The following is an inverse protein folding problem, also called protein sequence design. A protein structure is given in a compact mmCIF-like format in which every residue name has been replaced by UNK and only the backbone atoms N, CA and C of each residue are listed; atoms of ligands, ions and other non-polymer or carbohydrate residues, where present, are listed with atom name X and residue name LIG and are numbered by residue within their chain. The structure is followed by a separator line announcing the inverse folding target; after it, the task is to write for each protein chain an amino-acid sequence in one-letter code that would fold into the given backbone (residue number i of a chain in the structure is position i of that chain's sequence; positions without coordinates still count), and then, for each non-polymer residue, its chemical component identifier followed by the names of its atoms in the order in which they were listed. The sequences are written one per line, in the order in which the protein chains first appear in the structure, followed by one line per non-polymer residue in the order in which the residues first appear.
data_IF_139530481333
#
_entry.id   IF_139530481333
#
_cell.length_a   1.000
_cell.length_b   1.000
_cell.length_c   1.000
_cell.angle_alpha   90.00
_cell.angle_beta   90.00
_cell.angle_gamma   90.00
#
_symmetry.space_group_name_H-M   'P 1'
#
loop_
_entity.id
_entity.type
_entity.pdbx_description
1 polymer ?
#
# COMPACT_ATOMS: atom_id res chain seq x y z
N UNK A 1 30.28 41.73 44.56
CA UNK A 1 29.63 41.41 45.81
C UNK A 1 29.13 39.60 45.53
N UNK A 2 29.36 38.82 46.41
CA UNK A 2 28.75 37.44 47.06
C UNK A 2 27.87 36.89 45.76
N UNK A 3 28.55 35.33 45.63
CA UNK A 3 27.48 34.65 44.62
C UNK A 3 26.52 33.66 45.98
N UNK A 4 25.09 32.68 45.76
CA UNK A 4 25.75 31.54 45.64
C UNK A 4 24.73 30.41 44.73
N UNK A 5 25.21 29.76 44.06
CA UNK A 5 24.68 28.59 44.38
C UNK A 5 23.59 27.94 43.65
N UNK A 6 23.01 26.78 42.81
CA UNK A 6 22.88 25.40 42.90
C UNK A 6 21.50 24.72 43.85
N UNK A 7 20.61 24.11 43.77
CA UNK A 7 21.01 22.55 43.05
C UNK A 7 19.66 21.84 42.30
N UNK A 8 20.13 20.82 41.15
CA UNK A 8 18.97 20.00 40.82
C UNK A 8 18.08 19.12 41.37
N UNK A 9 17.23 18.51 40.98
CA UNK A 9 17.10 17.07 40.62
C UNK A 9 15.80 16.39 39.58
N UNK A 10 16.26 15.11 39.63
CA UNK A 10 15.88 13.89 38.71
C UNK A 10 14.33 13.56 39.15
N UNK A 11 13.76 13.09 37.43
CA UNK A 11 13.46 11.49 37.93
C UNK A 11 13.48 10.84 36.55
N UNK A 12 13.71 9.78 37.21
CA UNK A 12 13.94 8.30 35.52
C UNK A 12 12.79 7.03 35.87
N UNK A 13 13.32 6.10 34.73
CA UNK A 13 11.81 4.92 34.60
C UNK A 13 10.73 5.22 33.96
N UNK A 14 10.65 4.55 33.34
CA UNK A 14 10.43 3.30 32.28
C UNK A 14 9.59 2.18 33.09
N UNK A 15 8.57 1.64 32.17
CA UNK A 15 8.22 0.23 32.20
C UNK A 15 7.14 0.10 31.40
N UNK A 16 7.04 -1.69 30.65
CA UNK A 16 6.34 -1.84 29.35
C UNK A 16 4.92 -2.15 29.82
N UNK A 17 3.74 -1.85 28.86
CA UNK A 17 3.44 -2.95 28.49
C UNK A 17 2.03 -3.57 27.85
N UNK A 18 2.49 -3.95 26.76
CA UNK A 18 1.40 -5.21 26.03
C UNK A 18 -0.07 -5.22 25.18
N UNK A 19 -0.23 -5.32 23.87
CA UNK A 19 -1.09 -6.05 23.43
C UNK A 19 -2.27 -5.16 22.81
N UNK A 20 -2.78 -4.94 22.21
CA UNK A 20 -3.13 -6.14 20.70
C UNK A 20 -3.37 -5.77 19.90
N UNK A 21 -3.28 -6.30 18.78
CA UNK A 21 -3.78 -6.29 17.29
C UNK A 21 -5.05 -6.44 17.24
N UNK A 22 -5.52 -5.19 16.14
CA UNK A 22 -6.55 -5.69 15.72
C UNK A 22 -7.11 -4.25 15.19
N UNK A 23 -6.51 -3.26 14.22
CA UNK A 23 -7.29 -2.13 13.20
C UNK A 23 -6.85 -2.42 11.68
N UNK A 24 -7.60 -3.84 11.30
CA UNK A 24 -7.51 -3.73 10.17
C UNK A 24 -8.79 -3.33 9.44
N UNK A 25 -9.01 -2.46 8.88
CA UNK A 25 -9.82 -1.17 8.20
C UNK A 25 -11.01 -1.60 8.19
N UNK A 26 -11.55 -0.70 9.09
CA UNK A 26 -12.93 -0.68 9.14
C UNK A 26 -13.18 0.90 9.89
N UNK A 27 -13.90 1.19 9.29
CA UNK A 27 -14.79 2.89 9.57
C UNK A 27 -15.80 3.04 8.59
N UNK A 28 -16.83 2.62 8.65
CA UNK A 28 -18.47 3.06 8.55
C UNK A 28 -18.06 4.53 8.86
N UNK A 29 -18.78 5.01 7.36
CA UNK A 29 -19.62 6.36 7.62
C UNK A 29 -21.27 6.12 6.73
N UNK A 30 -22.56 6.51 7.73
CA UNK A 30 -23.57 6.43 6.56
C UNK A 30 -23.67 7.85 6.71
N UNK A 31 -24.85 7.97 5.88
CA UNK A 31 -25.02 8.82 4.39
C UNK A 31 -26.27 9.74 4.69
N UNK A 32 -26.91 10.63 3.98
CA UNK A 32 -27.25 11.19 2.45
C UNK A 32 -26.95 12.26 2.10
N UNK A 33 -27.97 12.84 0.69
CA UNK A 33 -27.13 13.55 -0.07
C UNK A 33 -27.91 14.79 -0.05
N UNK A 34 -26.89 15.66 -1.10
CA UNK A 34 -28.39 16.09 -2.43
C UNK A 34 -27.90 15.97 -4.26
N UNK A 35 -28.75 16.05 -4.78
CA UNK A 35 -29.10 15.46 -5.92
C UNK A 35 -28.73 16.68 -6.94
N UNK A 36 -27.47 16.70 -7.86
CA UNK A 36 -26.96 17.64 -8.45
C UNK A 36 -25.36 17.31 -9.11
N UNK A 37 -25.17 16.34 -8.41
CA UNK A 37 -23.65 16.26 -8.94
C UNK A 37 -22.49 15.25 -9.60
N UNK A 38 -23.73 14.22 -10.52
CA UNK A 38 -23.11 13.44 -11.26
C UNK A 38 -21.98 13.84 -12.71
N UNK A 39 -21.63 14.59 -12.66
CA UNK A 39 -20.84 15.10 -14.07
C UNK A 39 -19.62 15.82 -13.58
N UNK A 40 -19.59 16.77 -12.41
CA UNK A 40 -18.95 17.67 -11.32
C UNK A 40 -18.12 16.74 -10.37
N UNK A 41 -18.54 15.56 -10.12
CA UNK A 41 -17.91 14.55 -9.40
C UNK A 41 -17.11 13.23 -9.98
N UNK A 42 -17.45 13.24 -11.35
CA UNK A 42 -16.76 12.41 -12.38
C UNK A 42 -15.27 13.06 -12.49
N UNK A 43 -15.29 14.40 -12.73
CA UNK A 43 -14.18 15.06 -13.08
C UNK A 43 -13.58 15.48 -11.53
N UNK A 44 -13.91 16.03 -10.66
CA UNK A 44 -13.39 15.99 -9.30
C UNK A 44 -12.77 14.55 -9.10
N UNK A 45 -13.17 13.24 -9.04
CA UNK A 45 -12.49 12.00 -9.29
C UNK A 45 -11.73 11.98 -10.02
N UNK A 46 -12.00 11.79 -11.39
CA UNK A 46 -10.49 11.84 -11.79
C UNK A 46 -9.37 12.46 -11.67
N UNK A 47 -9.45 13.56 -10.96
CA UNK A 47 -8.22 14.71 -10.37
C UNK A 47 -7.90 13.99 -9.16
N UNK A 48 -8.38 13.67 -8.27
CA UNK A 48 -8.33 13.22 -7.08
C UNK A 48 -7.66 11.85 -7.38
N UNK A 49 -8.36 10.76 -8.05
CA UNK A 49 -7.58 9.76 -8.42
C UNK A 49 -5.88 9.11 -8.49
N UNK A 50 -5.45 10.51 -9.27
CA UNK A 50 -4.04 10.11 -9.14
C UNK A 50 -3.67 10.85 -7.80
N UNK A 51 -4.30 10.95 -6.80
CA UNK A 51 -3.72 11.40 -5.42
C UNK A 51 -3.66 10.37 -4.62
N UNK A 52 -5.03 9.60 -4.79
CA UNK A 52 -4.98 7.73 -4.05
C UNK A 52 -4.21 6.92 -3.90
N UNK A 53 -3.03 6.91 -4.87
CA UNK A 53 -1.50 6.02 -4.83
C UNK A 53 -1.02 6.32 -3.72
N UNK A 54 -1.19 4.74 -2.54
CA UNK A 54 -0.50 4.63 -1.75
C UNK A 54 1.12 3.79 -1.87
N UNK A 55 2.27 3.97 -0.72
CA UNK A 55 3.58 3.41 -1.28
C UNK A 55 3.14 1.71 -1.13
N UNK A 56 2.20 1.11 -0.85
CA UNK A 56 1.73 -0.21 -0.92
C UNK A 56 1.45 -0.51 -2.29
N UNK A 57 0.24 0.64 -2.92
CA UNK A 57 -0.48 -0.01 -4.24
C UNK A 57 0.92 0.13 -5.09
N UNK A 58 2.02 1.41 -5.18
CA UNK A 58 2.83 1.69 -6.40
C UNK A 58 3.56 0.44 -6.37
N UNK A 59 4.03 -0.46 -4.61
CA UNK A 59 4.40 -1.40 -4.85
C UNK A 59 4.21 -2.94 -5.50
N UNK A 60 2.84 -2.91 -4.83
CA UNK A 60 2.29 -4.07 -5.54
C UNK A 60 1.94 -4.09 -7.33
N UNK A 61 1.76 -2.70 -7.58
CA UNK A 61 1.49 -2.26 -9.22
C UNK A 61 3.20 -3.08 -9.90
N UNK A 62 4.53 -2.25 -8.98
CA UNK A 62 5.38 -2.85 -10.11
C UNK A 62 5.67 -4.14 -9.98
N UNK A 63 5.56 -4.99 -9.00
CA UNK A 63 6.39 -6.20 -8.81
C UNK A 63 5.23 -6.74 -9.25
N UNK A 64 3.96 -6.61 -9.16
CA UNK A 64 2.96 -7.37 -10.12
C UNK A 64 3.04 -7.32 -11.50
N UNK A 65 3.43 -6.14 -12.05
CA UNK A 65 3.35 -5.63 -13.17
C UNK A 65 4.79 -6.61 -13.91
N UNK A 66 6.18 -6.44 -13.28
CA UNK A 66 7.24 -6.92 -13.74
C UNK A 66 7.12 -8.91 -13.84
N UNK A 67 6.30 -9.17 -12.57
CA UNK A 67 6.19 -10.64 -12.43
C UNK A 67 4.75 -11.82 -13.76
N UNK A 68 3.89 -10.25 -14.17
CA UNK A 68 2.84 -11.19 -14.85
C UNK A 68 3.04 -10.23 -16.40
N UNK A 69 3.96 -9.54 -16.42
CA UNK A 69 3.83 -8.60 -17.93
C UNK A 69 3.18 -8.21 -18.39
N UNK A 70 1.90 -8.19 -17.81
CA UNK A 70 0.41 -7.57 -18.36
C UNK A 70 -0.73 -7.08 -17.28
N UNK A 71 -0.68 -5.70 -17.56
CA UNK A 71 -1.75 -5.02 -17.13
C UNK A 71 -3.17 -4.89 -16.98
N UNK A 72 -3.50 -5.33 -17.98
CA UNK A 72 -5.23 -6.15 -17.38
C UNK A 72 -4.96 -7.38 -16.48
N UNK A 73 -3.85 -8.46 -16.96
CA UNK A 73 -4.02 -9.29 -15.59
C UNK A 73 -3.90 -8.74 -14.40
N UNK A 74 -2.86 -8.11 -14.01
CA UNK A 74 -2.64 -6.69 -12.80
C UNK A 74 -3.81 -6.38 -12.79
N UNK A 75 -4.96 -5.51 -13.08
CA UNK A 75 -6.49 -4.92 -12.87
C UNK A 75 -6.75 -5.73 -12.53
N UNK A 76 -7.04 -6.74 -13.05
CA UNK A 76 -8.14 -8.04 -12.51
C UNK A 76 -7.70 -9.06 -11.37
N UNK A 77 -6.42 -9.17 -11.19
CA UNK A 77 -5.78 -10.14 -10.30
C UNK A 77 -5.22 -9.10 -8.86
N UNK A 78 -5.21 -8.08 -8.94
CA UNK A 78 -4.01 -7.51 -7.46
C UNK A 78 -5.01 -6.81 -6.71
N UNK A 79 -5.31 -7.04 -5.12
CA UNK A 79 -5.71 -6.31 -4.81
C UNK A 79 -5.46 -4.93 -4.20
N UNK A 80 -5.48 -4.12 -4.74
CA UNK A 80 -5.32 -2.22 -4.10
C UNK A 80 -5.94 -2.04 -3.13
N UNK A 81 -5.73 -0.71 -2.51
CA UNK A 81 -6.31 -0.22 -1.44
C UNK A 81 -7.57 0.42 -1.41
N UNK A 82 -8.02 0.85 -2.93
CA UNK A 82 -8.79 1.05 -3.41
C UNK A 82 -9.53 0.43 -4.55
N UNK A 83 -10.47 0.53 -5.12
CA UNK A 83 -10.85 -0.11 -6.91
C UNK A 83 -10.35 0.98 -7.80
N UNK A 84 -9.58 0.66 -8.55
CA UNK A 84 -8.46 1.82 -9.37
C UNK A 84 -9.40 1.45 -10.87
N UNK A 85 -9.17 2.11 -12.12
CA UNK A 85 -9.90 1.60 -13.21
C UNK A 85 -8.73 1.15 -13.83
N UNK A 86 -8.55 0.25 -14.94
CA UNK A 86 -7.71 -0.18 -15.81
C UNK A 86 -6.74 1.41 -16.54
N UNK A 87 -7.32 2.12 -16.91
CA UNK A 87 -7.12 3.41 -17.15
C UNK A 87 -5.97 4.24 -16.27
N UNK A 88 -6.35 4.11 -14.61
CA UNK A 88 -5.36 4.58 -13.88
C UNK A 88 -4.28 3.82 -13.59
N UNK A 89 -4.30 2.59 -13.75
CA UNK A 89 -3.36 1.52 -13.24
C UNK A 89 -2.53 1.63 -14.48
N UNK A 90 -2.75 2.24 -16.13
CA UNK A 90 -1.86 2.70 -17.22
C UNK A 90 -1.16 3.33 -16.89
N UNK A 91 -2.18 4.88 -16.13
CA UNK A 91 -1.53 6.03 -15.93
C UNK A 91 -0.43 6.04 -14.87
N UNK A 92 -0.74 5.41 -13.80
CA UNK A 92 0.25 5.81 -12.88
C UNK A 92 1.65 4.74 -13.45
N UNK A 93 1.42 3.30 -14.11
CA UNK A 93 2.44 2.69 -15.10
C UNK A 93 3.33 3.52 -15.50
N UNK A 94 2.65 4.87 -16.43
CA UNK A 94 3.40 5.14 -17.14
C UNK A 94 4.09 6.32 -16.11
N UNK A 95 3.26 7.31 -15.24
CA UNK A 95 4.08 7.71 -14.36
C UNK A 95 5.44 7.13 -13.72
N UNK A 96 5.15 6.25 -13.11
CA UNK A 96 6.30 5.74 -12.53
C UNK A 96 7.66 5.32 -13.18
N UNK A 97 7.37 4.82 -14.93
CA UNK A 97 8.74 4.70 -15.50
C UNK A 97 9.11 5.61 -16.27
N UNK A 98 8.20 6.71 -16.86
CA UNK A 98 8.11 8.10 -17.92
C UNK A 98 8.91 9.24 -16.85
N UNK A 99 8.03 9.20 -15.48
CA UNK A 99 8.26 10.29 -14.80
C UNK A 99 9.34 10.01 -13.60
N UNK A 100 10.78 10.47 -13.98
CA UNK A 100 11.97 10.43 -13.24
C UNK A 100 11.94 11.09 -11.98
N UNK A 101 11.42 12.31 -11.90
CA UNK A 101 10.97 12.65 -10.06
C UNK A 101 10.29 11.90 -9.45
N UNK A 102 9.04 11.43 -10.10
CA UNK A 102 7.88 10.15 -9.38
C UNK A 102 9.36 9.01 -8.84
N UNK A 103 9.62 8.36 -9.79
CA UNK A 103 10.44 7.01 -10.37
C UNK A 103 11.82 7.04 -8.77
N UNK A 104 12.09 8.28 -8.93
CA UNK A 104 13.42 8.46 -7.69
C UNK A 104 12.38 8.69 -6.46
N UNK A 105 11.73 9.29 -6.07
CA UNK A 105 10.94 9.39 -4.91
C UNK A 105 10.32 8.09 -4.41
N UNK A 106 9.36 7.52 -5.60
CA UNK A 106 8.94 5.94 -5.00
C UNK A 106 10.02 4.82 -4.26
N UNK A 107 11.21 5.00 -5.35
CA UNK A 107 12.44 3.82 -4.73
C UNK A 107 13.01 4.13 -3.53
N UNK A 108 13.16 5.78 -3.31
CA UNK A 108 13.80 5.93 -2.08
C UNK A 108 12.56 5.57 -0.91
N UNK A 109 11.30 5.71 -1.31
CA UNK A 109 10.54 5.35 -0.31
C UNK A 109 10.22 3.95 -0.07
N UNK A 110 10.18 3.04 -0.75
CA UNK A 110 10.19 1.39 -1.34
C UNK A 110 11.71 1.17 -0.43
N UNK A 111 12.53 1.47 -0.16
CA UNK A 111 13.73 1.36 0.39
C UNK A 111 13.42 1.51 2.05
N UNK A 112 12.78 2.22 2.38
CA UNK A 112 12.36 2.58 3.82
C UNK A 112 11.32 1.61 4.21
N UNK A 113 10.73 0.52 3.20
CA UNK A 113 9.64 -0.81 4.30
C UNK A 113 10.67 -1.49 4.68
N UNK A 114 9.38 -2.06 5.61
CA UNK A 114 9.75 -3.01 6.33
C UNK A 114 9.70 -4.40 5.92
N UNK A 115 10.64 -5.47 6.00
CA UNK A 115 11.06 -6.80 5.60
C UNK A 115 9.14 -7.51 5.88
N UNK A 116 8.82 -7.08 7.20
CA UNK A 116 7.39 -7.69 7.76
C UNK A 116 6.21 -7.01 6.67
N UNK A 117 6.47 -5.96 6.49
CA UNK A 117 5.28 -5.02 5.27
C UNK A 117 5.37 -5.87 3.91
N UNK A 118 6.43 -6.07 3.45
CA UNK A 118 6.91 -6.40 2.41
C UNK A 118 6.63 -8.11 2.17
N UNK A 119 6.58 -9.03 3.23
CA UNK A 119 6.23 -10.35 3.38
C UNK A 119 4.61 -10.23 3.11
N UNK A 120 4.16 -9.20 4.04
CA UNK A 120 2.25 -9.37 3.95
C UNK A 120 1.99 -8.46 2.16
N UNK A 121 2.49 -7.90 2.10
CA UNK A 121 2.15 -7.47 0.66
C UNK A 121 2.75 -8.74 -0.78
N UNK A 122 3.67 -8.89 -0.70
CA UNK A 122 3.68 -10.60 -1.40
C UNK A 122 2.43 -11.30 -1.39
N UNK A 123 1.91 -11.54 -0.83
CA UNK A 123 0.56 -12.15 -0.27
C UNK A 123 -0.35 -11.66 -0.99
N UNK A 124 -0.63 -10.50 -1.86
CA UNK A 124 -1.36 -10.29 -2.90
C UNK A 124 -1.19 -9.87 -4.07
N UNK A 125 0.36 -10.59 -4.66
CA UNK A 125 0.62 -10.64 -5.42
C UNK A 125 0.52 -11.73 -6.41
N UNK A 126 -0.55 -11.83 -7.48
CA UNK A 126 0.05 -13.18 -8.05
C UNK A 126 1.41 -13.91 -8.37
N UNK A 127 0.77 -15.07 -8.37
CA UNK A 127 1.93 -16.46 -8.74
C UNK A 127 2.37 -16.05 -10.28
N UNK A 128 3.45 -15.90 -10.88
CA UNK A 128 4.03 -16.13 -12.32
C UNK A 128 3.59 -17.86 -12.73
N UNK A 129 2.98 -17.84 -13.83
CA UNK A 129 2.93 -19.48 -14.88
C UNK A 129 4.11 -20.61 -14.20
N UNK A 130 5.23 -19.66 -13.88
CA UNK A 130 6.84 -21.01 -13.09
C UNK A 130 6.18 -21.44 -11.98
N UNK A 131 6.04 -20.14 -10.95
CA UNK A 131 5.41 -20.85 -9.42
C UNK A 131 4.30 -21.51 -9.58
N UNK A 132 3.17 -21.17 -10.33
CA UNK A 132 1.92 -21.87 -10.26
C UNK A 132 1.77 -23.39 -11.21
N UNK A 133 2.90 -23.91 -11.91
CA UNK A 133 3.39 -24.91 -12.45
C UNK A 133 4.37 -26.13 -11.14
N UNK A 134 4.80 -25.27 -10.31
CA UNK A 134 5.35 -25.65 -9.23
C UNK A 134 4.72 -25.83 -8.18
N UNK A 135 3.65 -24.88 -7.67
CA UNK A 135 3.03 -25.22 -6.78
C UNK A 135 1.74 -26.33 -7.19
N UNK A 136 1.47 -26.75 -8.54
CA UNK A 136 0.47 -27.85 -9.01
C UNK A 136 1.02 -28.93 -9.12
N UNK A 137 2.75 -29.19 -8.93
CA UNK A 137 3.49 -30.27 -8.17
C UNK A 137 3.30 -30.70 -6.82
N UNK A 138 3.02 -30.13 -6.05
CA UNK A 138 2.77 -30.07 -4.50
C UNK A 138 1.68 -30.88 -4.35
N UNK A 139 1.89 -32.65 -4.17
CA UNK A 139 0.33 -33.31 -3.67
C UNK A 139 -0.48 -32.76 -2.82
N UNK A 140 -1.90 -32.29 -2.63
CA UNK A 140 -2.74 -32.37 -2.09
C UNK A 140 -2.61 -33.24 -0.97
N UNK A 141 -2.08 -33.31 0.14
CA UNK A 141 -2.44 -34.04 1.25
C UNK A 141 -4.03 -33.82 1.79
N UNK A 142 -5.14 -34.49 1.26
CA UNK A 142 -6.24 -34.78 1.90
C UNK A 142 -6.05 -35.61 3.34
N UNK A 143 -6.07 -34.98 4.87
CA UNK A 143 -6.28 -35.70 5.89
C UNK A 143 -7.95 -35.67 5.95
N UNK A 144 -7.99 -37.19 6.08
CA UNK A 144 -9.35 -37.40 5.71
C UNK A 144 -9.70 -38.12 7.32
#
# INVERSE_FOLDING_TARGET
MVLPTLPQISNTKNEKSRRTSTEIWKSKRKEYPPRSKKLETAVRNAAVQMGCWTLCDDYLLITSTLQLCDLKIVYEKVLFSTQFSLKNIRDRWRCLIYDLPVSKMILTKLQQLKSSQIIDLHSFIPFSDQEELLIAKIPSHVNI
#
